data_IF_416747767052
#
_entry.id   IF_416747767052
#
_cell.length_a   1.000
_cell.length_b   1.000
_cell.length_c   1.000
_cell.angle_alpha   90.00
_cell.angle_beta   90.00
_cell.angle_gamma   90.00
#
_symmetry.space_group_name_H-M   'P 1'
#
loop_
_entity.id
_entity.type
_entity.pdbx_description
1 polymer ?
#
# COMPACT_ATOMS: atom_id res chain seq x y z
N UNK A 1 23.84 -9.32 -23.29
CA UNK A 1 22.67 -8.35 -23.19
C UNK A 1 22.87 -8.32 -21.90
N UNK A 2 23.62 -7.60 -21.53
CA UNK A 2 23.45 -7.28 -20.31
C UNK A 2 22.34 -6.86 -19.60
N UNK A 3 21.49 -7.34 -19.31
CA UNK A 3 20.28 -6.39 -18.61
C UNK A 3 20.77 -6.14 -17.41
N UNK A 4 20.98 -5.11 -17.05
CA UNK A 4 21.28 -5.47 -15.80
C UNK A 4 19.93 -5.11 -14.98
N UNK A 5 19.24 -6.52 -13.79
CA UNK A 5 18.64 -6.35 -13.56
C UNK A 5 17.90 -5.22 -12.55
N UNK A 6 18.98 -4.83 -11.72
CA UNK A 6 19.05 -4.05 -10.90
C UNK A 6 18.05 -2.65 -11.46
N UNK A 7 18.62 -2.43 -12.86
CA UNK A 7 18.31 -0.59 -13.45
C UNK A 7 16.98 -0.91 -14.09
N UNK A 8 16.72 -1.91 -14.31
CA UNK A 8 15.11 -2.34 -14.90
C UNK A 8 14.35 -2.03 -13.44
N UNK A 9 14.78 -2.31 -12.19
CA UNK A 9 14.01 -2.66 -10.85
C UNK A 9 13.90 -0.95 -10.80
N UNK A 10 14.76 -0.41 -10.61
CA UNK A 10 15.24 0.62 -10.45
C UNK A 10 13.68 1.74 -11.23
N UNK A 11 14.07 1.29 -12.54
CA UNK A 11 13.09 2.41 -13.50
C UNK A 11 11.99 1.73 -13.28
N UNK A 12 11.25 0.44 -12.78
CA UNK A 12 10.19 0.53 -12.44
C UNK A 12 9.54 0.89 -12.00
N UNK A 13 10.52 1.27 -10.25
CA UNK A 13 9.98 1.87 -8.85
C UNK A 13 9.86 3.37 -9.27
N UNK A 14 10.30 4.14 -10.29
CA UNK A 14 10.12 5.23 -10.33
C UNK A 14 9.12 5.65 -11.56
N UNK A 15 8.78 4.65 -12.33
CA UNK A 15 7.54 4.99 -13.15
C UNK A 15 6.01 4.72 -12.26
N UNK A 16 6.30 3.75 -11.59
CA UNK A 16 5.37 3.34 -10.78
C UNK A 16 5.07 4.38 -9.62
N UNK A 17 6.01 5.11 -9.09
CA UNK A 17 5.91 6.78 -8.21
C UNK A 17 4.94 7.28 -8.89
N UNK A 18 5.85 7.86 -10.08
CA UNK A 18 5.07 8.86 -10.77
C UNK A 18 3.37 8.64 -11.30
N UNK A 19 3.51 7.29 -11.93
CA UNK A 19 2.11 6.94 -11.77
C UNK A 19 0.63 7.45 -10.48
N UNK A 20 1.63 6.70 -9.54
CA UNK A 20 0.58 7.53 -8.03
C UNK A 20 0.76 8.99 -7.80
N UNK A 21 2.12 9.05 -8.10
CA UNK A 21 2.20 10.83 -7.86
C UNK A 21 0.60 11.50 -9.04
N UNK A 22 0.71 11.22 -10.21
CA UNK A 22 -0.59 11.57 -10.75
C UNK A 22 -1.63 11.15 -10.24
N UNK A 23 -2.33 10.01 -9.97
CA UNK A 23 -3.33 9.94 -9.03
C UNK A 23 -3.56 10.26 -7.85
N UNK A 24 -2.86 10.77 -7.08
CA UNK A 24 -3.10 11.90 -5.90
C UNK A 24 -3.48 13.20 -6.42
N UNK A 25 -2.50 13.31 -7.74
CA UNK A 25 -3.11 14.86 -8.19
C UNK A 25 -4.15 15.03 -8.99
N UNK A 26 -4.82 13.70 -9.43
CA UNK A 26 -6.06 14.11 -10.48
C UNK A 26 -6.95 13.17 -9.92
N UNK A 27 -6.64 11.96 -9.43
CA UNK A 27 -8.00 11.08 -9.21
C UNK A 27 -8.84 11.30 -7.89
N UNK A 28 -7.90 11.85 -7.32
CA UNK A 28 -8.85 11.85 -5.46
C UNK A 28 -7.99 11.67 -4.25
N UNK A 29 -8.53 11.65 -2.71
CA UNK A 29 -7.82 11.09 -1.83
C UNK A 29 -7.48 9.87 -1.98
N UNK A 30 -6.77 9.00 -0.96
CA UNK A 30 -6.36 7.91 -1.12
C UNK A 30 -7.58 7.24 0.05
N UNK A 31 -7.90 6.21 -0.42
CA UNK A 31 -9.17 5.82 0.36
C UNK A 31 -8.89 4.38 1.29
N UNK A 32 -9.55 5.01 2.85
CA UNK A 32 -9.16 3.76 3.75
C UNK A 32 -10.77 3.27 4.29
N UNK A 33 -10.30 1.76 5.07
CA UNK A 33 -11.39 1.58 5.68
C UNK A 33 -11.88 2.56 6.46
N UNK A 34 -12.85 2.76 7.01
CA UNK A 34 -13.95 3.65 8.23
C UNK A 34 -13.40 2.97 9.22
N UNK A 35 -13.45 3.28 10.79
CA UNK A 35 -13.51 2.13 11.71
C UNK A 35 -14.82 1.48 11.45
N UNK A 36 -15.67 2.14 11.18
CA UNK A 36 -17.16 0.70 11.31
C UNK A 36 -16.89 -0.17 10.24
N UNK A 37 -15.95 -0.09 9.31
CA UNK A 37 -16.00 -1.27 8.32
C UNK A 37 -14.58 -2.30 9.31
N UNK A 38 -13.62 -1.81 10.03
CA UNK A 38 -12.79 -2.08 10.50
C UNK A 38 -13.34 -3.03 11.68
N UNK A 39 -13.87 -2.39 12.64
CA UNK A 39 -14.54 -3.06 13.92
C UNK A 39 -13.84 -2.92 15.23
N UNK A 40 -12.93 -1.88 14.75
CA UNK A 40 -11.48 -1.90 15.68
C UNK A 40 -12.10 -2.10 17.13
N UNK A 41 -13.50 -1.64 17.74
CA UNK A 41 -14.11 -1.45 19.45
C UNK A 41 -14.10 -2.89 19.67
N UNK A 42 -14.39 -4.04 18.64
CA UNK A 42 -14.23 -5.38 19.17
C UNK A 42 -13.39 -6.26 18.80
N UNK A 43 -12.95 -5.81 17.47
CA UNK A 43 -11.61 -6.69 16.82
C UNK A 43 -10.04 -6.70 17.24
N UNK A 44 -9.39 -7.50 17.70
CA UNK A 44 -8.16 -7.36 18.08
C UNK A 44 -6.95 -7.43 16.83
N UNK A 45 -6.40 -6.53 17.08
CA UNK A 45 -5.34 -5.99 16.00
C UNK A 45 -3.93 -6.45 16.70
N UNK A 46 -3.40 -6.78 15.77
CA UNK A 46 -1.77 -7.02 15.72
C UNK A 46 -0.90 -6.05 15.11
N UNK A 47 -0.23 -5.89 16.31
CA UNK A 47 1.09 -4.61 15.46
C UNK A 47 2.37 -5.22 14.67
N UNK A 48 2.84 -4.89 14.34
CA UNK A 48 4.41 -5.44 13.76
C UNK A 48 5.03 -4.73 14.25
N UNK A 49 5.82 -4.69 15.31
CA UNK A 49 7.76 -4.22 15.35
C UNK A 49 8.18 -4.07 14.46
N UNK A 50 8.50 -4.90 13.57
CA UNK A 50 9.12 -5.49 12.32
C UNK A 50 8.40 -5.28 10.94
N UNK A 51 7.13 -4.34 10.50
CA UNK A 51 6.71 -4.34 9.75
C UNK A 51 7.52 -4.74 7.94
N UNK A 52 6.78 -6.51 7.80
CA UNK A 52 6.87 -6.89 6.72
C UNK A 52 6.59 -5.98 5.10
N UNK A 53 7.33 -6.26 4.33
CA UNK A 53 7.10 -6.06 3.13
C UNK A 53 5.74 -6.92 2.35
N UNK A 54 5.21 -6.12 1.97
CA UNK A 54 3.79 -6.28 1.44
C UNK A 54 3.49 -5.70 -0.26
N UNK A 55 3.23 -6.53 -1.15
CA UNK A 55 2.21 -5.91 -2.03
C UNK A 55 0.89 -5.78 -1.92
N UNK A 56 0.47 -3.98 -2.00
CA UNK A 56 -1.13 -3.87 -1.98
C UNK A 56 -1.76 -3.53 -3.15
N UNK A 57 -2.91 -3.22 -3.02
CA UNK A 57 -3.88 -2.60 -4.11
C UNK A 57 -4.43 -1.37 -3.24
N UNK A 58 -3.99 -0.37 -3.50
CA UNK A 58 -5.19 0.89 -2.78
C UNK A 58 -5.96 1.79 -3.53
N UNK A 59 -6.57 2.44 -3.26
CA UNK A 59 -7.55 3.25 -4.59
C UNK A 59 -7.34 4.68 -4.24
N UNK A 60 -7.27 5.46 -4.82
CA UNK A 60 -6.87 7.52 -5.33
C UNK A 60 -8.40 7.72 -6.01
N UNK A 61 -9.30 8.04 -5.36
CA UNK A 61 -10.78 8.31 -5.55
C UNK A 61 -11.15 6.72 -6.44
N UNK A 62 -11.25 7.17 -8.20
CA UNK A 62 -11.52 5.55 -8.47
C UNK A 62 -10.60 5.21 -9.33
N UNK A 63 -9.52 5.51 -8.95
CA UNK A 63 -8.67 5.05 -9.58
C UNK A 63 -7.82 4.03 -8.25
N UNK A 64 -7.36 2.44 -9.14
CA UNK A 64 -6.69 1.64 -8.34
C UNK A 64 -5.16 1.25 -8.74
N UNK A 65 -4.39 1.13 -7.26
CA UNK A 65 -3.09 0.70 -8.25
C UNK A 65 -2.45 0.11 -7.15
N UNK A 66 -1.06 -0.82 -7.29
CA UNK A 66 -0.40 -1.88 -6.87
C UNK A 66 0.40 -0.87 -6.38
N UNK A 67 0.78 -1.08 -4.91
CA UNK A 67 1.72 -0.82 -4.36
C UNK A 67 2.65 -1.36 -3.32
N UNK A 68 4.25 -1.02 -3.01
CA UNK A 68 5.32 -1.63 -2.26
C UNK A 68 4.72 -1.22 -0.79
N UNK A 69 4.55 -1.76 -0.29
CA UNK A 69 4.14 -1.10 1.18
C UNK A 69 4.64 -1.98 2.33
N UNK A 70 4.75 -1.24 3.59
CA UNK A 70 5.01 -2.39 4.85
C UNK A 70 3.61 -2.11 5.47
N UNK A 71 3.77 -3.37 6.30
CA UNK A 71 2.44 -4.18 6.77
C UNK A 71 2.19 -3.47 8.30
N UNK A 72 1.72 -2.28 8.78
CA UNK A 72 1.73 -2.07 10.22
C UNK A 72 1.23 -2.70 11.01
N UNK A 73 -0.14 -2.99 10.66
CA UNK A 73 -0.94 -3.60 11.30
C UNK A 73 -1.66 -4.51 10.84
N UNK A 74 -2.63 -5.52 11.31
CA UNK A 74 -4.12 -5.93 10.93
C UNK A 74 -4.82 -6.95 11.84
N UNK A 75 -5.63 -6.98 11.80
CA UNK A 75 -7.09 -7.50 11.78
C UNK A 75 -7.41 -9.10 11.35
N UNK A 76 -8.33 -9.55 11.42
CA UNK A 76 -8.65 -11.01 11.10
C UNK A 76 -8.92 -10.28 9.12
N UNK A 77 -9.49 -9.30 9.43
CA UNK A 77 -10.14 -9.11 7.78
C UNK A 77 -9.84 -7.94 6.98
N UNK A 78 -8.63 -7.03 7.82
CA UNK A 78 -8.17 -5.85 6.92
C UNK A 78 -6.82 -5.97 7.79
N UNK A 79 -6.14 -4.78 6.57
CA UNK A 79 -4.63 -4.87 6.85
C UNK A 79 -3.98 -3.39 6.56
N UNK A 80 -3.59 -2.41 7.88
CA UNK A 80 -2.97 -1.49 8.01
C UNK A 80 -1.82 -1.32 7.21
N UNK A 81 -1.86 -0.27 6.06
CA UNK A 81 -0.63 0.01 5.40
C UNK A 81 0.39 0.79 5.73
N UNK A 82 1.80 1.29 5.08
CA UNK A 82 2.12 2.30 4.86
C UNK A 82 3.14 2.41 3.63
N UNK A 83 2.97 3.22 2.36
CA UNK A 83 3.94 3.68 1.47
C UNK A 83 4.47 4.68 1.34
N UNK A 84 5.23 4.74 0.33
CA UNK A 84 6.11 5.87 0.36
C UNK A 84 5.99 5.78 -0.75
N UNK A 85 5.76 7.05 -1.35
CA UNK A 85 5.95 8.05 -3.30
C UNK A 85 6.56 9.20 -3.06
N UNK A 86 7.55 8.97 -3.64
CA UNK A 86 8.63 10.12 -3.53
C UNK A 86 8.94 11.03 -2.10
N UNK A 87 9.49 10.12 -1.23
CA UNK A 87 9.29 10.86 0.41
C UNK A 87 8.34 11.14 1.05
N UNK A 88 7.12 10.68 -0.24
CA UNK A 88 5.84 11.16 1.26
C UNK A 88 4.61 9.85 1.75
N UNK A 89 4.88 9.70 3.14
CA UNK A 89 4.52 8.26 3.35
C UNK A 89 2.70 9.09 3.44
N UNK A 90 2.34 7.72 3.02
CA UNK A 90 0.88 7.58 3.00
C UNK A 90 0.11 6.10 4.14
N UNK A 91 -0.48 6.15 4.57
CA UNK A 91 -1.19 5.06 5.19
C UNK A 91 -2.38 4.98 4.91
N UNK A 92 -2.83 3.70 5.04
CA UNK A 92 -4.48 3.31 5.09
C UNK A 92 -4.83 1.96 5.67
N UNK A 93 -5.61 1.74 5.75
CA UNK A 93 -6.33 -0.21 5.68
C UNK A 93 -7.12 0.15 4.43
N UNK A 94 -6.64 -1.67 3.76
CA UNK A 94 -7.48 -2.22 2.80
C UNK A 94 -7.80 -3.17 3.51
N UNK A 95 -8.52 -3.74 2.58
CA UNK A 95 -9.44 -5.38 2.94
C UNK A 95 -8.04 -6.45 3.15
N UNK A 96 -7.86 -7.30 3.73
CA UNK A 96 -6.91 -8.47 3.69
C UNK A 96 -6.37 -8.99 2.49
N UNK A 97 -7.67 -9.07 1.28
CA UNK A 97 -7.48 -10.17 0.37
C UNK A 97 -6.71 -9.02 -0.46
N UNK A 98 -6.52 -7.63 -0.56
CA UNK A 98 -5.45 -7.00 -1.58
C UNK A 98 -4.22 -6.90 -0.89
N UNK A 99 -3.64 -7.47 0.11
CA UNK A 99 -2.48 -7.42 0.35
C UNK A 99 -1.97 -8.83 -0.20
N UNK A 100 -0.52 -8.95 -0.65
CA UNK A 100 -0.13 -10.03 -0.49
C UNK A 100 1.31 -10.39 -0.72
N UNK A 101 2.23 -11.39 0.10
CA UNK A 101 3.62 -11.16 0.29
C UNK A 101 4.26 -10.87 -0.74
N UNK A 102 5.67 -10.06 -0.29
CA UNK A 102 6.68 -9.65 -1.15
C UNK A 102 7.26 -11.19 -1.41
N UNK A 103 7.44 -12.00 -2.91
CA UNK A 103 7.87 -12.92 -3.38
C UNK A 103 9.44 -12.65 -2.32
#
# INVERSE_FOLDING_TARGET
>A
MGTNKRHAHYYDRLMDETIIERFVATAGPLQSLTPEELGLSTTPVTIYPQPPAVHAWVRFGAQHTRVEARLLRSTDQAAGIEFVVKGKPYRCWVWGNAVSAVP
#
